data_IF_130366687297
#
_entry.id   IF_130366687297
#
_cell.length_a   1.000
_cell.length_b   1.000
_cell.length_c   1.000
_cell.angle_alpha   90.00
_cell.angle_beta   90.00
_cell.angle_gamma   90.00
#
_symmetry.space_group_name_H-M   'P 1'
#
loop_
_entity.id
_entity.type
_entity.pdbx_description
1 polymer ?
#
# COMPACT_ATOMS: atom_id res chain seq x y z
N UNK A 1 10.26 4.15 -4.70
CA UNK A 1 10.08 4.20 -6.82
C UNK A 1 11.50 3.89 -7.48
N UNK A 2 12.49 4.41 -7.08
CA UNK A 2 13.51 3.58 -7.74
C UNK A 2 13.94 2.58 -7.96
N UNK A 3 13.71 1.69 -6.33
CA UNK A 3 13.93 0.29 -6.31
C UNK A 3 13.16 -0.11 -7.51
N UNK A 4 11.80 -0.37 -7.21
CA UNK A 4 10.57 -0.73 -8.17
C UNK A 4 10.66 -0.54 -9.53
N UNK A 5 11.78 0.70 -10.08
CA UNK A 5 12.09 0.90 -11.51
C UNK A 5 13.52 0.07 -11.82
N UNK A 6 14.46 -0.26 -10.99
CA UNK A 6 15.33 -0.92 -10.85
C UNK A 6 15.59 -2.51 -11.20
N UNK A 7 14.76 -2.72 -10.73
CA UNK A 7 13.83 -4.08 -10.51
C UNK A 7 13.26 -4.81 -11.70
N UNK A 8 12.20 -3.74 -12.17
CA UNK A 8 11.32 -4.12 -13.10
C UNK A 8 11.28 -3.36 -14.55
N UNK A 9 12.39 -2.41 -14.40
CA UNK A 9 12.75 -1.41 -15.44
C UNK A 9 11.99 -0.64 -15.95
N UNK A 10 10.76 -0.26 -15.12
CA UNK A 10 9.57 0.55 -15.47
C UNK A 10 8.80 1.03 -14.31
N UNK A 11 7.98 2.11 -14.60
CA UNK A 11 7.36 2.37 -13.34
C UNK A 11 5.82 2.46 -13.70
N UNK A 12 5.34 3.59 -14.73
CA UNK A 12 4.03 3.04 -15.62
C UNK A 12 3.35 2.07 -15.39
N UNK A 13 2.00 1.61 -15.10
CA UNK A 13 1.51 0.66 -15.23
C UNK A 13 1.92 -0.59 -13.84
N UNK A 14 2.99 -0.26 -13.20
CA UNK A 14 3.06 -1.25 -12.47
C UNK A 14 2.37 -1.34 -11.12
N UNK A 15 1.63 -2.61 -10.79
CA UNK A 15 0.57 -2.38 -9.70
C UNK A 15 1.35 -2.86 -8.35
N UNK A 16 0.81 -1.92 -7.80
CA UNK A 16 1.87 -1.25 -6.15
C UNK A 16 0.74 -1.03 -5.00
N UNK A 17 0.49 -2.86 -4.79
CA UNK A 17 -0.24 -2.80 -3.36
C UNK A 17 0.16 -1.82 -1.42
N UNK A 18 -0.50 -0.95 -1.35
CA UNK A 18 0.27 -0.66 0.42
C UNK A 18 -0.74 -1.68 1.10
N UNK A 19 -0.52 -2.18 2.51
CA UNK A 19 -1.01 -3.36 2.93
C UNK A 19 -1.12 -2.84 4.39
N UNK A 20 -1.80 -2.30 5.22
CA UNK A 20 -1.86 -1.72 6.45
C UNK A 20 -2.79 -0.10 6.88
N UNK A 21 -1.94 0.58 7.81
CA UNK A 21 -2.32 2.39 8.22
C UNK A 21 -2.36 2.66 7.30
N UNK A 22 -3.64 2.85 6.42
CA UNK A 22 -3.34 3.94 4.70
C UNK A 22 -3.65 5.47 5.10
N UNK A 23 -4.25 5.45 6.28
CA UNK A 23 -3.62 7.41 6.65
C UNK A 23 -2.87 7.40 6.82
N UNK A 24 -1.71 6.86 7.41
CA UNK A 24 -0.60 7.49 7.80
C UNK A 24 0.17 7.97 6.66
N UNK A 25 1.74 9.06 6.58
CA UNK A 25 2.46 9.76 5.67
C UNK A 25 2.98 8.65 4.67
N UNK A 26 2.90 7.50 4.97
CA UNK A 26 3.87 6.36 4.02
C UNK A 26 2.68 6.17 2.94
N UNK A 27 1.66 6.10 3.32
CA UNK A 27 -0.04 5.13 2.57
C UNK A 27 -0.38 6.90 1.79
N UNK A 28 -0.63 7.88 2.43
CA UNK A 28 -0.60 8.89 1.62
C UNK A 28 0.71 9.31 0.38
N UNK A 29 1.93 8.93 0.43
CA UNK A 29 2.72 9.43 0.02
C UNK A 29 3.01 8.56 -1.37
N UNK A 30 3.12 7.43 -1.04
CA UNK A 30 2.93 6.53 -1.71
C UNK A 30 1.78 6.35 -3.01
N UNK A 31 0.35 6.57 -2.26
CA UNK A 31 -0.51 7.32 -3.34
C UNK A 31 -0.58 8.19 -4.27
N UNK A 32 0.02 9.30 -3.62
CA UNK A 32 0.32 10.37 -4.67
C UNK A 32 1.53 10.64 -5.47
N UNK A 33 2.63 9.68 -4.77
CA UNK A 33 3.78 9.48 -6.32
C UNK A 33 3.50 8.63 -6.65
N UNK A 34 2.67 7.29 -6.92
CA UNK A 34 1.84 6.47 -7.76
C UNK A 34 1.33 7.42 -8.62
N UNK A 35 0.01 8.39 -7.96
CA UNK A 35 -0.49 8.61 -9.15
C UNK A 35 -0.25 9.91 -10.08
N UNK A 36 1.13 10.32 -9.74
CA UNK A 36 2.43 10.74 -10.32
C UNK A 36 2.80 9.80 -11.29
N UNK A 37 3.20 9.08 -10.92
CA UNK A 37 4.16 8.71 -11.96
C UNK A 37 3.32 7.30 -12.73
N UNK A 38 2.00 7.24 -12.76
CA UNK A 38 1.64 6.40 -13.56
C UNK A 38 1.07 4.84 -13.17
N UNK A 39 1.42 4.44 -11.98
CA UNK A 39 1.16 3.38 -11.56
C UNK A 39 0.00 2.77 -11.05
N UNK A 40 -0.71 1.72 -11.23
CA UNK A 40 -1.85 1.12 -10.73
C UNK A 40 -1.74 1.23 -9.10
N UNK A 41 -2.01 1.65 -8.04
CA UNK A 41 -1.54 2.22 -6.32
C UNK A 41 -2.81 1.49 -6.11
N UNK A 42 -3.07 0.69 -5.05
CA UNK A 42 -3.83 0.03 -4.37
C UNK A 42 -3.81 0.24 -3.04
N UNK A 43 -4.41 0.97 -2.02
CA UNK A 43 -4.24 1.23 -0.56
C UNK A 43 -5.08 0.03 0.17
N UNK A 44 -4.96 -0.73 0.49
CA UNK A 44 -5.13 -2.03 1.19
C UNK A 44 -5.73 -2.24 2.75
N UNK A 45 -6.57 -1.60 3.06
CA UNK A 45 -6.79 -1.34 4.56
C UNK A 45 -8.21 -1.63 5.26
N UNK A 46 -8.01 -1.52 6.86
CA UNK A 46 -9.66 -1.73 6.90
C UNK A 46 -10.17 0.06 7.05
N UNK A 47 -11.75 -0.67 6.64
CA UNK A 47 -12.69 1.00 6.08
C UNK A 47 -11.85 2.35 7.14
N UNK A 48 -11.55 2.14 8.15
CA UNK A 48 -11.44 3.21 9.42
C UNK A 48 -10.29 3.66 9.51
N UNK A 49 -9.05 2.67 8.45
CA UNK A 49 -7.91 3.18 8.65
C UNK A 49 -7.39 3.68 6.52
N UNK A 50 -8.76 3.79 6.02
CA UNK A 50 -8.61 4.63 4.73
C UNK A 50 -7.84 5.90 4.95
N UNK A 51 -7.43 6.26 3.33
CA UNK A 51 -6.51 7.54 3.20
C UNK A 51 -7.84 9.07 3.52
N UNK A 52 -7.50 10.20 3.78
CA UNK A 52 -8.69 10.92 3.40
C UNK A 52 -8.80 11.01 2.16
N UNK A 53 -10.49 11.51 2.38
CA UNK A 53 -11.30 11.64 0.94
C UNK A 53 -10.84 12.22 0.00
N UNK A 54 -10.77 13.92 0.41
CA UNK A 54 -10.17 14.92 0.16
C UNK A 54 -8.56 14.51 -1.07
N UNK A 55 -7.48 13.46 0.17
CA UNK A 55 -6.43 13.63 -0.80
C UNK A 55 -6.30 12.46 -2.09
N UNK A 56 -7.62 11.23 -1.83
CA UNK A 56 -8.03 10.54 -2.49
C UNK A 56 -8.15 11.13 -4.09
N UNK A 57 -9.64 11.81 -3.73
CA UNK A 57 -9.96 12.68 -4.81
C UNK A 57 -9.29 13.38 -5.77
N UNK A 58 -7.75 13.92 -5.30
CA UNK A 58 -7.24 14.68 -5.54
C UNK A 58 -5.78 13.73 -6.64
N UNK A 59 -5.87 12.77 -5.98
CA UNK A 59 -5.11 11.67 -6.22
C UNK A 59 -5.90 10.96 -7.33
N UNK A 60 -6.65 11.33 -7.63
CA UNK A 60 -7.50 10.54 -8.69
C UNK A 60 -7.97 11.47 -9.94
N UNK A 61 -7.41 12.72 -9.81
CA UNK A 61 -7.79 13.72 -10.31
C UNK A 61 -6.36 13.42 -10.94
N UNK A 62 -5.28 13.50 -10.34
CA UNK A 62 -4.02 13.38 -11.27
C UNK A 62 -4.00 12.28 -12.06
N UNK A 63 -4.19 11.09 -11.48
CA UNK A 63 -4.37 9.58 -12.71
C UNK A 63 -5.17 10.00 -13.60
N UNK A 64 -5.91 10.72 -13.56
CA UNK A 64 -6.48 10.80 -15.14
C UNK A 64 -5.95 11.38 -16.09
N UNK A 65 -4.54 12.44 -15.44
CA UNK A 65 -3.86 12.80 -16.72
C UNK A 65 -2.30 12.32 -16.68
N UNK A 66 -2.00 10.80 -15.98
CA UNK A 66 -0.90 10.22 -15.89
C UNK A 66 -1.73 8.74 -15.99
N UNK A 67 -2.10 8.51 -16.69
CA UNK A 67 -2.73 6.80 -16.42
C UNK A 67 -3.02 6.33 -15.68
N UNK A 68 -1.76 6.34 -14.22
CA UNK A 68 -2.66 6.05 -12.87
C UNK A 68 -3.73 5.29 -13.01
N UNK A 69 -3.87 4.69 -11.37
CA UNK A 69 -5.41 3.57 -11.23
C UNK A 69 -5.21 4.22 -9.61
N UNK A 70 -5.87 4.57 -8.97
CA UNK A 70 -6.16 4.68 -7.70
C UNK A 70 -7.47 3.71 -7.17
N UNK A 71 -6.90 2.60 -6.36
CA UNK A 71 -7.67 1.83 -5.34
C UNK A 71 -8.23 2.38 -4.21
N UNK A 72 -9.17 1.90 -3.52
CA UNK A 72 -9.06 1.89 -2.20
C UNK A 72 -9.66 0.82 -1.85
N UNK A 73 -9.40 -0.48 -0.97
CA UNK A 73 -10.37 -1.49 -0.73
C UNK A 73 -10.00 -2.22 0.59
N UNK A 74 -11.15 -2.68 1.24
CA UNK A 74 -10.87 -3.22 2.63
C UNK A 74 -10.58 -4.85 2.30
N UNK A 75 -11.05 -5.12 0.76
CA UNK A 75 -10.78 -6.81 0.94
C UNK A 75 -9.43 -7.23 0.25
N UNK A 76 -8.44 -7.91 0.74
CA UNK A 76 -7.10 -8.46 1.05
C UNK A 76 -7.11 -9.10 -0.58
N UNK A 77 -7.93 -10.17 -0.74
CA UNK A 77 -7.66 -10.82 -2.16
C UNK A 77 -7.82 -10.14 -3.33
N UNK A 78 -8.94 -9.52 -3.13
CA UNK A 78 -8.68 -8.18 -4.17
C UNK A 78 -7.53 -7.33 -4.18
N UNK A 79 -7.52 -7.00 -3.17
CA UNK A 79 -6.18 -5.53 -3.36
C UNK A 79 -4.86 -6.17 -3.71
N UNK A 80 -4.24 -7.44 -3.41
CA UNK A 80 -3.18 -8.12 -3.52
C UNK A 80 -3.08 -8.78 -4.92
N UNK A 81 -4.31 -8.94 -5.38
CA UNK A 81 -4.05 -9.75 -6.71
C UNK A 81 -3.08 -9.07 -7.85
N UNK A 82 -2.86 -10.03 -8.59
CA UNK A 82 -1.33 -9.58 -9.63
C UNK A 82 -0.54 -8.41 -9.53
N UNK A 83 -0.93 -8.59 -8.44
CA UNK A 83 0.54 -6.95 -7.90
C UNK A 83 1.82 -7.26 -8.25
N UNK A 84 2.72 -6.12 -8.37
CA UNK A 84 4.02 -6.41 -8.40
C UNK A 84 5.12 -6.52 -7.57
N UNK A 85 4.12 -5.51 -6.64
CA UNK A 85 5.23 -4.73 -5.67
C UNK A 85 4.03 -4.86 -4.47
N UNK A 86 3.94 -5.46 -3.33
CA UNK A 86 3.59 -5.68 -1.96
C UNK A 86 4.05 -4.24 -0.70
N UNK A 87 3.78 -2.92 -0.20
CA UNK A 87 4.27 -2.73 0.70
C UNK A 87 3.61 -2.58 1.77
N UNK A 88 4.24 -2.31 3.28
CA UNK A 88 4.00 -2.30 4.16
C UNK A 88 4.51 -1.63 5.37
N UNK A 89 4.05 -1.03 6.57
CA UNK A 89 5.23 -0.15 6.94
C UNK A 89 4.06 -0.55 8.51
N UNK A 90 5.15 0.03 9.93
CA UNK A 90 4.42 -0.25 11.14
C UNK A 90 3.04 0.30 11.18
N UNK A 91 2.08 -0.47 12.10
CA UNK A 91 1.03 -0.37 12.23
C UNK A 91 0.54 0.76 13.16
N UNK A 92 2.15 0.55 14.09
CA UNK A 92 2.03 1.94 15.45
C UNK A 92 2.97 3.06 14.87
N UNK A 93 2.17 4.30 15.00
CA UNK A 93 3.67 5.49 14.92
C UNK A 93 4.03 5.86 16.14
N UNK A 94 5.50 6.54 16.08
CA UNK A 94 5.83 7.40 17.44
C UNK A 94 4.90 8.10 17.90
N UNK A 95 4.55 8.16 19.25
CA UNK A 95 3.56 9.40 19.70
C UNK A 95 1.74 8.34 19.56
N UNK A 96 1.98 7.11 18.92
CA UNK A 96 0.25 6.83 19.11
C UNK A 96 0.71 5.37 20.12
N UNK A 97 1.17 5.69 21.23
CA UNK A 97 1.26 4.17 22.35
C UNK A 97 0.08 3.70 22.86
N UNK A 98 -0.95 4.87 22.66
CA UNK A 98 -1.92 4.47 23.73
C UNK A 98 -3.12 3.58 22.43
N UNK A 99 -2.57 3.75 21.79
CA UNK A 99 -3.61 2.65 20.52
C UNK A 99 -2.89 1.22 20.03
N UNK A 100 -2.04 1.11 20.86
CA UNK A 100 -1.45 -0.08 20.45
C UNK A 100 -1.98 -1.44 20.27
N UNK A 101 -3.18 -1.64 21.39
CA UNK A 101 -4.01 -2.65 21.07
C UNK A 101 -5.14 -2.66 20.02
N UNK A 102 -5.65 -1.55 20.19
CA UNK A 102 -6.83 -1.02 18.88
C UNK A 102 -6.23 -1.36 17.79
N UNK A 103 -5.02 -0.77 17.42
CA UNK A 103 -3.98 -0.92 16.24
C UNK A 103 -3.90 -2.47 15.79
N UNK A 104 -3.42 -3.24 16.47
CA UNK A 104 -2.87 -4.74 16.26
C UNK A 104 -3.87 -5.72 16.03
N UNK A 105 -5.69 -5.65 16.70
CA UNK A 105 -7.05 -6.16 16.55
C UNK A 105 -6.93 -5.91 15.17
N UNK A 106 -7.10 -4.45 15.19
CA UNK A 106 -7.99 -3.55 13.92
C UNK A 106 -6.88 -4.69 12.39
N UNK A 107 -5.45 -4.73 12.47
CA UNK A 107 -4.34 -4.59 11.49
C UNK A 107 -3.50 -5.76 11.19
N UNK A 108 -4.63 -6.96 12.37
CA UNK A 108 -3.31 -8.45 12.08
C UNK A 108 -3.99 -9.43 11.00
N UNK A 109 -5.10 -9.05 10.48
CA UNK A 109 -5.51 -9.66 9.31
C UNK A 109 -5.15 -8.91 8.08
N UNK A 110 -4.54 -7.55 8.49
CA UNK A 110 -3.56 -7.49 6.98
C UNK A 110 -1.75 -7.43 6.94
N UNK A 111 -1.12 -8.35 8.36
CA UNK A 111 -0.42 -9.08 8.49
C UNK A 111 0.18 -9.53 7.16
N UNK A 112 1.54 -8.59 6.57
CA UNK A 112 1.54 -9.03 4.43
C UNK A 112 2.92 -10.77 5.71
N UNK A 113 2.43 -11.39 5.53
CA UNK A 113 2.89 -12.99 5.22
C UNK A 113 2.92 -13.98 3.89
N UNK A 114 3.52 -15.20 4.03
CA UNK A 114 3.24 -15.99 2.97
C UNK A 114 2.54 -16.41 2.13
N UNK A 115 1.12 -16.57 3.11
CA UNK A 115 -0.05 -16.50 2.73
C UNK A 115 -0.51 -15.20 1.48
N UNK A 116 -0.30 -13.87 2.19
CA UNK A 116 -0.94 -12.74 1.56
C UNK A 116 0.01 -13.01 0.27
N UNK A 117 1.51 -13.23 -0.07
CA UNK A 117 2.41 -13.26 -0.74
C UNK A 117 1.73 -14.13 -2.15
N UNK A 118 1.40 -15.29 -1.40
CA UNK A 118 0.57 -16.30 -2.39
C UNK A 118 -0.57 -15.74 -3.27
N UNK A 119 -1.57 -14.80 -2.30
CA UNK A 119 -2.66 -14.36 -2.72
C UNK A 119 -2.46 -13.17 -4.26
N UNK A 120 -1.16 -12.78 -4.33
CA UNK A 120 -0.93 -11.80 -5.25
C UNK A 120 -1.20 -12.71 -7.04
N UNK A 121 -0.90 -14.14 -6.54
CA UNK A 121 -0.67 -15.41 -8.09
C UNK A 121 0.39 -15.20 -8.71
N UNK A 122 1.75 -14.07 -8.17
CA UNK A 122 2.97 -13.89 -8.93
C UNK A 122 4.06 -14.71 -7.74
N UNK A 123 4.83 -15.27 -8.34
CA UNK A 123 6.34 -15.88 -7.46
C UNK A 123 7.37 -14.75 -7.53
N UNK A 124 7.00 -13.44 -8.39
CA UNK A 124 8.28 -12.39 -8.99
C UNK A 124 7.52 -11.28 -8.16
N UNK A 125 7.02 -11.12 -7.08
CA UNK A 125 5.80 -10.14 -6.68
C UNK A 125 7.24 -10.01 -5.00
N UNK A 126 7.86 -8.39 -5.41
CA UNK A 126 8.36 -7.83 -4.67
C UNK A 126 7.94 -7.68 -3.24
N UNK A 127 8.40 -7.71 -2.21
CA UNK A 127 7.78 -6.98 -0.87
C UNK A 127 8.84 -5.83 -0.35
N UNK A 128 8.27 -4.98 0.24
CA UNK A 128 8.93 -4.20 0.59
C UNK A 128 8.98 -3.04 2.02
N UNK A 129 9.23 -2.27 2.49
CA UNK A 129 9.03 -1.85 3.90
C UNK A 129 10.09 -0.56 4.34
N UNK A 130 9.99 0.73 4.60
CA UNK A 130 10.32 1.63 4.93
C UNK A 130 11.23 1.53 6.30
N UNK A 131 11.42 0.77 6.75
CA UNK A 131 12.18 0.34 8.28
C UNK A 131 11.82 1.54 9.29
N UNK A 132 11.98 1.24 10.40
CA UNK A 132 12.32 -0.42 11.21
C UNK A 132 11.07 -1.03 11.01
N UNK A 133 11.86 -2.29 11.24
CA UNK A 133 9.97 -3.28 10.96
C UNK A 133 10.42 -4.09 11.79
N UNK A 134 9.42 -4.24 12.20
CA UNK A 134 9.02 -5.64 13.66
C UNK A 134 8.65 -6.81 12.97
N UNK A 135 9.19 -7.54 13.11
CA UNK A 135 9.48 -8.89 12.15
C UNK A 135 10.04 -10.53 12.49
N UNK A 136 10.26 -10.14 13.76
CA UNK A 136 10.63 -11.49 14.92
C UNK A 136 9.31 -11.81 15.93
#
# INVERSE_FOLDING_TARGET
FMTIKEKLGYLKGVKFAFIGDARNNMGNSLMIGSAKMGLDFRSVAPKQLFPNEELVTYAQSVAKETGAKITITDNIAEGVKDVDVIYTDVWVSMGEEAQFEERINLLKGYQVNKQMMELTGKKDTLFMHCLPAFHD
#
